data_IF_241023035580
#
_entry.id   IF_241023035580
#
_cell.length_a   1.000
_cell.length_b   1.000
_cell.length_c   1.000
_cell.angle_alpha   90.00
_cell.angle_beta   90.00
_cell.angle_gamma   90.00
#
_symmetry.space_group_name_H-M   'P 1'
#
loop_
_entity.id
_entity.type
_entity.pdbx_description
1 polymer ?
#
# COMPACT_ATOMS: atom_id res chain seq x y z
N UNK A 1 10.31 -23.10 0.32
CA UNK A 1 11.52 -24.51 0.06
C UNK A 1 10.40 -25.05 -2.06
N UNK A 2 11.32 -24.45 -2.79
CA UNK A 2 10.95 -24.91 -4.33
C UNK A 2 11.96 -26.00 -4.51
N UNK A 3 11.91 -26.82 -5.20
CA UNK A 3 13.08 -28.36 -5.19
C UNK A 3 13.17 -28.69 -6.70
N UNK A 4 14.05 -28.88 -7.76
CA UNK A 4 14.13 -29.22 -8.70
C UNK A 4 13.79 -30.37 -8.93
N UNK A 5 13.17 -30.98 -10.12
CA UNK A 5 12.90 -32.70 -10.29
C UNK A 5 14.50 -33.32 -10.08
N UNK A 6 15.63 -32.97 -9.75
CA UNK A 6 16.64 -33.61 -9.52
C UNK A 6 16.67 -33.94 -7.84
N UNK A 7 16.13 -32.99 -7.25
CA UNK A 7 16.36 -33.19 -5.93
C UNK A 7 16.67 -32.11 -4.96
N UNK A 8 17.71 -31.30 -6.25
CA UNK A 8 18.10 -30.28 -5.39
C UNK A 8 17.66 -28.87 -4.78
N UNK A 9 17.81 -28.34 -3.52
CA UNK A 9 17.04 -27.29 -3.05
C UNK A 9 17.14 -26.03 -4.60
N UNK A 10 15.94 -25.40 -5.19
CA UNK A 10 16.28 -24.35 -6.32
C UNK A 10 16.11 -23.11 -5.67
N UNK A 11 15.54 -22.80 -4.17
CA UNK A 11 15.30 -22.19 -3.29
C UNK A 11 14.80 -22.47 -2.15
N UNK A 12 14.76 -21.84 -1.11
CA UNK A 12 14.04 -21.96 0.12
C UNK A 12 13.72 -19.92 0.78
N UNK A 13 12.29 -19.63 1.25
CA UNK A 13 12.35 -18.62 1.85
C UNK A 13 11.50 -18.64 2.86
N UNK A 14 12.16 -18.00 4.22
CA UNK A 14 11.61 -17.74 5.31
C UNK A 14 10.08 -17.69 5.11
N UNK A 15 9.55 -18.16 6.11
CA UNK A 15 7.92 -18.27 6.34
C UNK A 15 7.28 -16.74 6.97
N UNK A 16 6.40 -16.12 6.44
CA UNK A 16 5.82 -14.69 6.58
C UNK A 16 5.39 -14.91 8.19
N UNK A 17 5.82 -13.97 9.11
CA UNK A 17 4.77 -13.74 10.61
C UNK A 17 3.93 -12.32 9.96
N UNK A 18 2.81 -12.29 10.83
CA UNK A 18 2.42 -11.32 10.43
C UNK A 18 2.36 -10.55 11.68
N UNK A 19 2.78 -9.42 11.71
CA UNK A 19 3.24 -8.05 12.65
C UNK A 19 1.38 -7.58 13.08
N UNK A 20 1.28 -7.07 14.26
CA UNK A 20 -0.13 -6.38 14.86
C UNK A 20 0.15 -4.91 14.93
N UNK A 21 -0.52 -4.53 14.11
CA UNK A 21 -0.75 -2.74 13.99
C UNK A 21 -1.87 -2.22 14.94
N UNK A 22 -1.71 -0.98 14.81
CA UNK A 22 -2.73 -0.24 15.53
C UNK A 22 -4.47 -0.91 15.26
N UNK A 23 -5.57 -1.02 16.07
CA UNK A 23 -6.70 -1.86 16.17
C UNK A 23 -6.22 -3.56 15.03
N UNK A 24 -5.47 -4.19 15.64
CA UNK A 24 -5.29 -5.29 15.37
C UNK A 24 -4.74 -5.39 13.69
N UNK A 25 -4.94 -4.46 13.06
CA UNK A 25 -4.31 -4.37 11.54
C UNK A 25 -3.08 -5.25 11.69
N UNK A 26 -3.19 -6.08 10.33
CA UNK A 26 -1.97 -6.40 10.06
C UNK A 26 -0.91 -6.95 9.10
N UNK A 27 0.33 -6.67 8.82
CA UNK A 27 1.50 -6.42 7.84
C UNK A 27 1.95 -7.38 8.06
N UNK A 28 2.34 -8.30 7.20
CA UNK A 28 3.07 -9.75 6.51
C UNK A 28 4.60 -9.18 6.64
N UNK A 29 5.88 -10.02 8.12
CA UNK A 29 6.83 -9.75 7.86
C UNK A 29 7.63 -10.72 7.53
N UNK A 30 8.83 -10.75 7.22
CA UNK A 30 9.78 -11.86 7.01
C UNK A 30 11.47 -11.12 6.82
N UNK A 31 12.16 -11.80 7.45
CA UNK A 31 13.86 -12.09 6.84
C UNK A 31 14.16 -12.23 5.37
N UNK A 32 15.25 -11.39 4.93
CA UNK A 32 15.15 -11.53 3.62
C UNK A 32 16.67 -11.39 3.24
N UNK A 33 17.35 -12.29 2.31
CA UNK A 33 18.56 -11.13 2.41
C UNK A 33 19.97 -12.50 2.99
N UNK A 34 21.25 -12.37 3.04
CA UNK A 34 22.03 -13.21 4.12
C UNK A 34 23.54 -12.34 3.71
N UNK A 35 24.12 -12.74 5.30
CA UNK A 35 25.31 -12.29 5.06
C UNK A 35 26.40 -13.62 4.92
N UNK A 36 25.80 -14.76 4.45
CA UNK A 36 26.52 -15.73 4.39
C UNK A 36 26.55 -16.62 5.69
N UNK A 37 26.28 -16.26 6.78
CA UNK A 37 26.70 -16.85 8.58
C UNK A 37 25.32 -17.22 9.11
N UNK A 38 24.18 -16.85 8.31
CA UNK A 38 22.24 -17.25 8.92
C UNK A 38 21.92 -16.30 9.35
N UNK A 39 22.61 -14.95 8.72
CA UNK A 39 21.99 -13.72 9.47
C UNK A 39 21.23 -13.64 8.36
N UNK A 40 20.15 -12.57 7.93
CA UNK A 40 19.42 -12.00 7.32
C UNK A 40 19.75 -9.97 7.50
N UNK A 41 20.21 -9.83 6.20
CA UNK A 41 20.02 -8.93 5.83
C UNK A 41 19.45 -7.22 5.91
N UNK A 42 18.16 -8.01 5.45
CA UNK A 42 17.09 -7.04 5.02
C UNK A 42 15.69 -7.79 5.72
N UNK A 43 14.42 -6.79 5.99
CA UNK A 43 13.20 -7.09 6.82
C UNK A 43 12.57 -6.73 5.02
N UNK A 44 11.64 -7.84 4.93
CA UNK A 44 10.66 -7.63 3.92
C UNK A 44 9.78 -7.41 4.29
N UNK A 45 8.65 -6.32 4.20
CA UNK A 45 7.64 -5.79 4.70
C UNK A 45 6.10 -5.76 3.63
N UNK A 46 5.13 -6.47 3.96
CA UNK A 46 3.97 -6.39 2.96
C UNK A 46 2.65 -6.21 3.91
N UNK A 47 2.10 -4.96 3.06
CA UNK A 47 0.61 -4.36 3.72
C UNK A 47 0.33 -3.04 3.43
N UNK A 48 -0.65 -2.92 4.34
CA UNK A 48 -0.69 -1.32 3.59
C UNK A 48 -0.29 -0.55 5.31
N UNK A 49 0.52 0.81 5.36
CA UNK A 49 1.36 1.60 6.21
C UNK A 49 0.06 1.89 6.87
N UNK A 50 -0.66 2.90 5.77
CA UNK A 50 -1.83 3.66 6.39
C UNK A 50 -2.52 2.49 7.43
N UNK A 51 -3.22 1.47 7.13
CA UNK A 51 -4.18 0.56 7.98
C UNK A 51 -3.21 0.34 9.07
N UNK A 52 -2.08 -0.43 8.70
CA UNK A 52 -1.38 -0.72 10.12
C UNK A 52 -1.17 0.26 10.87
N UNK A 53 -0.98 1.70 10.85
CA UNK A 53 -0.39 2.72 12.41
C UNK A 53 -1.62 3.07 12.59
N UNK A 54 -2.85 3.22 11.87
CA UNK A 54 -3.71 4.60 12.27
C UNK A 54 -5.49 3.82 12.23
N UNK A 55 -5.12 2.39 11.93
CA UNK A 55 -6.49 1.28 11.74
C UNK A 55 -7.48 1.08 10.21
N UNK A 56 -7.10 2.57 9.74
CA UNK A 56 -7.91 2.63 8.29
C UNK A 56 -7.23 3.25 7.53
N UNK A 57 -7.39 3.39 6.44
CA UNK A 57 -6.39 4.15 4.83
C UNK A 57 -7.62 4.84 4.39
N UNK A 58 -8.84 5.30 4.83
CA UNK A 58 -9.73 6.80 4.24
C UNK A 58 -9.24 8.08 4.08
N UNK A 59 -8.18 8.42 4.81
CA UNK A 59 -7.09 8.97 4.36
C UNK A 59 -5.53 9.34 4.51
N UNK A 60 -4.93 9.28 4.79
CA UNK A 60 -3.46 9.33 4.54
C UNK A 60 -2.33 9.77 4.78
N UNK A 61 -0.86 9.69 4.39
CA UNK A 61 0.14 10.43 4.54
C UNK A 61 0.69 10.00 2.76
N UNK A 62 1.34 11.37 2.88
CA UNK A 62 1.78 11.35 1.28
C UNK A 62 3.75 10.94 1.05
N UNK A 63 3.98 11.33 2.53
CA UNK A 63 5.04 11.50 3.09
C UNK A 63 5.97 9.59 3.20
N UNK A 64 6.03 9.17 2.12
CA UNK A 64 6.35 7.44 1.98
C UNK A 64 7.82 7.01 3.45
N UNK A 65 8.73 7.96 3.16
CA UNK A 65 9.54 7.33 4.22
C UNK A 65 9.06 7.52 5.58
N UNK A 66 8.55 8.50 6.04
CA UNK A 66 7.76 8.70 7.38
C UNK A 66 7.07 7.86 7.49
N UNK A 67 6.09 7.18 7.08
CA UNK A 67 5.00 5.89 7.00
C UNK A 67 5.95 4.65 7.16
N UNK A 68 7.21 4.43 6.27
CA UNK A 68 8.13 3.27 6.28
C UNK A 68 8.83 3.45 7.22
N UNK A 69 9.18 4.58 8.01
CA UNK A 69 10.31 4.86 9.35
C UNK A 69 8.99 4.46 10.68
N UNK A 70 7.43 4.84 10.76
CA UNK A 70 6.82 4.21 11.55
C UNK A 70 5.96 2.93 11.76
N UNK A 71 6.07 2.39 10.68
CA UNK A 71 5.84 0.87 10.25
C UNK A 71 7.14 0.11 10.90
N UNK A 72 8.13 0.46 10.40
CA UNK A 72 9.29 0.07 10.49
C UNK A 72 9.52 -0.17 12.34
N UNK A 73 9.55 0.88 12.82
CA UNK A 73 9.42 1.22 14.32
C UNK A 73 8.87 0.14 15.25
N UNK A 74 7.29 0.73 14.83
CA UNK A 74 6.17 -0.71 15.07
C UNK A 74 6.17 -1.77 15.00
N UNK A 75 6.86 -2.45 13.80
CA UNK A 75 7.09 -3.63 14.02
C UNK A 75 8.47 -4.02 14.84
N UNK A 76 9.49 -3.77 14.84
CA UNK A 76 10.57 -3.63 15.70
C UNK A 76 10.28 -3.81 17.33
N UNK A 77 9.36 -2.90 17.86
CA UNK A 77 8.85 -2.54 19.06
C UNK A 77 8.14 -4.24 19.20
N UNK A 78 6.89 -4.45 18.23
CA UNK A 78 6.58 -5.56 18.65
C UNK A 78 7.58 -7.07 18.74
N UNK A 79 8.23 -7.45 18.04
CA UNK A 79 9.46 -7.75 18.31
C UNK A 79 10.36 -8.42 18.96
N UNK A 80 10.55 -6.59 19.94
CA UNK A 80 11.43 -6.56 20.88
C UNK A 80 13.20 -6.32 20.35
N UNK A 81 12.87 -5.88 19.16
CA UNK A 81 14.43 -5.44 18.70
C UNK A 81 14.29 -3.77 18.68
N UNK A 82 15.75 -3.53 19.22
CA UNK A 82 16.22 -2.12 19.40
C UNK A 82 16.81 -1.64 17.50
N UNK A 83 16.99 -0.91 17.09
CA UNK A 83 17.43 -0.54 15.79
C UNK A 83 17.19 0.71 15.42
N UNK A 84 17.77 1.95 15.85
CA UNK A 84 17.99 2.79 15.85
C UNK A 84 18.32 3.27 14.16
N UNK A 85 19.30 2.81 13.85
CA UNK A 85 19.73 2.65 12.79
C UNK A 85 19.31 2.15 11.75
N UNK A 86 18.05 1.48 11.95
CA UNK A 86 16.81 0.71 10.37
C UNK A 86 15.70 1.58 10.28
N UNK A 87 15.43 2.09 11.39
CA UNK A 87 14.76 3.62 11.44
C UNK A 87 14.97 4.64 10.97
N UNK A 88 16.23 5.05 10.95
CA UNK A 88 17.19 6.09 10.25
C UNK A 88 17.38 6.07 8.59
N UNK A 89 17.83 4.45 8.28
CA UNK A 89 17.55 4.55 7.08
C UNK A 89 15.87 4.05 6.35
N UNK A 90 15.01 4.02 7.03
CA UNK A 90 13.80 4.07 6.53
C UNK A 90 13.40 5.90 6.48
N UNK A 91 13.85 6.69 7.22
CA UNK A 91 13.61 7.81 7.04
C UNK A 91 14.70 8.16 5.74
N UNK A 92 15.39 8.01 5.78
CA UNK A 92 16.64 8.42 4.08
C UNK A 92 15.74 7.83 3.25
N UNK A 93 14.80 7.23 3.05
CA UNK A 93 14.44 6.33 2.04
C UNK A 93 15.37 5.07 1.40
N UNK A 94 16.26 4.35 1.89
CA UNK A 94 17.11 3.29 1.66
C UNK A 94 16.07 2.05 1.78
N UNK A 95 15.36 2.03 1.17
CA UNK A 95 14.41 0.63 1.34
C UNK A 95 14.06 0.49 -0.40
N UNK A 96 14.41 -0.85 -0.84
CA UNK A 96 13.59 -1.13 -1.74
C UNK A 96 12.07 -1.10 -2.38
N UNK A 97 11.35 -0.50 -3.08
CA UNK A 97 9.86 -0.49 -3.48
C UNK A 97 9.59 -1.62 -4.65
N UNK A 98 8.68 -2.76 -3.98
CA UNK A 98 8.25 -3.77 -4.89
C UNK A 98 6.85 -3.44 -5.90
N UNK A 99 6.29 -2.50 -4.69
CA UNK A 99 5.06 -2.22 -5.15
C UNK A 99 4.49 -0.71 -4.53
N UNK A 100 3.71 0.15 -5.30
CA UNK A 100 3.03 1.26 -4.65
C UNK A 100 1.68 1.37 -4.81
N UNK A 101 1.01 1.86 -4.32
CA UNK A 101 -0.55 1.93 -4.23
C UNK A 101 -0.73 3.90 -3.82
N UNK A 102 -0.87 4.78 -4.97
CA UNK A 102 -1.08 6.15 -4.84
C UNK A 102 -2.40 5.88 -4.52
N UNK A 103 -2.98 6.88 -4.22
CA UNK A 103 -4.36 7.10 -3.69
C UNK A 103 -4.71 9.08 -3.90
N UNK A 104 -5.71 9.47 -4.30
CA UNK A 104 -6.65 10.44 -4.16
C UNK A 104 -7.89 10.43 -4.41
N UNK A 105 -8.25 11.24 -3.67
CA UNK A 105 -9.87 11.47 -3.73
C UNK A 105 -10.41 12.25 -3.57
N UNK A 106 -11.75 12.37 -4.23
CA UNK A 106 -12.28 13.69 -4.81
C UNK A 106 -13.75 13.47 -3.97
N UNK A 107 -14.14 14.54 -3.35
CA UNK A 107 -15.31 14.47 -2.74
C UNK A 107 -16.52 15.31 -3.63
N UNK A 108 -17.82 14.74 -3.28
CA UNK A 108 -18.93 15.38 -4.14
C UNK A 108 -19.64 15.48 -3.59
N UNK A 109 -21.16 15.84 -3.58
CA UNK A 109 -22.35 16.31 -3.28
C UNK A 109 -23.04 15.19 -2.38
N UNK A 110 -23.11 13.85 -2.62
CA UNK A 110 -23.34 13.02 -2.13
C UNK A 110 -22.70 11.72 -2.91
N UNK A 111 -22.74 10.43 -2.21
CA UNK A 111 -23.01 9.51 -2.61
C UNK A 111 -23.56 8.76 -3.84
N UNK A 112 -24.78 8.90 -4.58
CA UNK A 112 -25.09 9.29 -5.73
C UNK A 112 -24.75 10.05 -6.65
N UNK A 113 -23.67 11.10 -6.08
CA UNK A 113 -23.36 11.83 -7.29
C UNK A 113 -21.91 11.24 -7.70
N UNK A 114 -21.07 10.04 -6.46
CA UNK A 114 -20.11 9.82 -6.75
C UNK A 114 -20.64 8.22 -7.57
N UNK A 115 -21.24 7.69 -7.53
CA UNK A 115 -21.91 6.58 -8.10
C UNK A 115 -22.71 7.02 -9.92
N UNK A 116 -22.76 7.97 -9.55
CA UNK A 116 -23.15 8.47 -11.06
C UNK A 116 -21.59 8.62 -12.24
N UNK A 117 -20.66 9.45 -11.17
CA UNK A 117 -19.37 9.59 -11.63
C UNK A 117 -18.72 8.39 -12.18
N UNK A 118 -19.05 7.39 -11.36
CA UNK A 118 -18.36 6.30 -11.19
C UNK A 118 -19.06 5.47 -12.92
N UNK A 119 -20.60 5.14 -12.94
CA UNK A 119 -21.08 4.76 -13.95
C UNK A 119 -20.27 5.77 -15.27
N UNK A 120 -20.55 6.58 -15.10
CA UNK A 120 -19.63 7.81 -16.18
C UNK A 120 -18.74 7.11 -16.96
N UNK A 121 -17.52 6.99 -15.59
CA UNK A 121 -16.21 6.92 -15.70
C UNK A 121 -16.25 5.12 -17.02
N UNK A 122 -17.40 4.30 -16.22
CA UNK A 122 -17.60 2.91 -16.95
C UNK A 122 -17.91 2.67 -18.45
N UNK A 123 -18.11 4.07 -18.76
CA UNK A 123 -18.62 3.67 -20.09
C UNK A 123 -17.83 4.49 -20.87
N UNK A 124 -17.86 6.33 -20.45
CA UNK A 124 -17.35 7.59 -21.06
C UNK A 124 -15.45 7.34 -21.38
N UNK A 125 -14.79 6.29 -19.82
CA UNK A 125 -13.15 6.53 -19.88
C UNK A 125 -12.46 5.59 -20.38
N UNK A 126 -11.60 5.89 -21.25
CA UNK A 126 -10.41 4.61 -21.79
C UNK A 126 -8.70 4.70 -21.51
N UNK A 127 -8.29 3.87 -21.92
CA UNK A 127 -7.04 4.07 -21.61
C UNK A 127 -6.12 3.27 -23.07
N UNK A 128 -4.87 3.54 -22.78
CA UNK A 128 -3.89 2.72 -24.07
C UNK A 128 -4.55 1.44 -24.31
N UNK A 129 -4.89 1.05 -23.17
CA UNK A 129 -5.38 -1.06 -23.04
C UNK A 129 -6.62 -1.26 -23.68
N UNK A 130 -7.25 0.04 -24.30
CA UNK A 130 -8.86 -0.30 -24.19
C UNK A 130 -9.80 0.73 -22.99
N UNK A 131 -10.79 -0.21 -23.11
CA UNK A 131 -12.24 0.71 -22.27
C UNK A 131 -12.16 0.02 -20.70
N UNK A 132 -12.20 0.85 -20.25
CA UNK A 132 -12.43 0.78 -18.53
C UNK A 132 -13.18 -0.71 -18.34
N UNK A 133 -12.64 -1.47 -17.34
CA UNK A 133 -13.57 -2.90 -16.95
C UNK A 133 -14.61 -2.34 -15.76
N UNK A 134 -15.58 -2.85 -15.05
CA UNK A 134 -16.51 -3.12 -14.20
C UNK A 134 -16.42 -4.51 -13.15
N UNK A 135 -16.22 -4.11 -11.98
CA UNK A 135 -16.37 -5.64 -10.82
C UNK A 135 -16.45 -4.81 -9.58
N UNK A 136 -17.48 -5.33 -8.76
CA UNK A 136 -17.79 -4.85 -7.46
C UNK A 136 -18.31 -3.35 -6.92
N UNK A 137 -18.69 -2.72 -8.12
CA UNK A 137 -18.97 -1.14 -7.96
C UNK A 137 -17.35 -0.69 -8.49
N UNK A 138 -16.74 -0.99 -8.97
CA UNK A 138 -15.27 -0.45 -8.99
C UNK A 138 -14.77 -0.55 -10.63
N UNK A 139 -14.33 0.77 -10.98
CA UNK A 139 -14.22 0.75 -11.99
C UNK A 139 -12.57 0.83 -12.71
N UNK A 140 -11.83 -0.35 -13.27
CA UNK A 140 -10.70 -0.78 -13.53
C UNK A 140 -9.71 -0.33 -14.82
N UNK A 141 -8.96 0.28 -15.03
CA UNK A 141 -7.73 0.84 -16.31
C UNK A 141 -6.78 -0.80 -16.08
N UNK A 142 -6.40 -1.81 -16.79
CA UNK A 142 -5.76 -2.40 -16.92
C UNK A 142 -5.80 -3.25 -15.43
N UNK A 143 -6.89 -4.32 -15.29
CA UNK A 143 -7.05 -5.11 -13.88
C UNK A 143 -6.13 -5.80 -13.95
N UNK A 144 -6.17 -6.80 -14.68
CA UNK A 144 -4.96 -7.77 -15.12
C UNK A 144 -3.59 -7.54 -15.29
N UNK A 145 -3.10 -6.16 -15.16
CA UNK A 145 -2.44 -5.34 -15.50
C UNK A 145 -0.89 -6.08 -14.83
N UNK A 146 -0.10 -6.56 -15.32
CA UNK A 146 1.36 -7.05 -14.23
C UNK A 146 2.14 -6.06 -13.92
N UNK A 147 2.03 -4.74 -14.72
CA UNK A 147 2.90 -3.44 -14.27
C UNK A 147 2.13 -2.45 -13.47
N UNK A 148 1.07 -1.37 -13.71
CA UNK A 148 0.12 -0.73 -13.38
C UNK A 148 -1.33 -1.03 -13.57
N UNK A 149 -2.23 -0.77 -12.61
CA UNK A 149 -3.71 -0.75 -12.70
C UNK A 149 -3.83 0.72 -12.08
N UNK A 150 -5.13 1.51 -12.83
CA UNK A 150 -5.85 2.58 -11.89
C UNK A 150 -6.96 1.84 -11.69
N UNK A 151 -7.32 2.17 -10.62
CA UNK A 151 -8.92 2.19 -9.98
C UNK A 151 -9.73 3.53 -9.65
N UNK A 152 -10.50 2.93 -9.82
CA UNK A 152 -12.00 4.35 -9.66
C UNK A 152 -13.04 3.30 -8.42
N UNK A 153 -13.54 3.91 -7.22
CA UNK A 153 -14.40 3.43 -6.49
C UNK A 153 -14.92 4.33 -5.07
N UNK A 154 -16.51 4.00 -4.93
CA UNK A 154 -16.76 5.06 -3.80
C UNK A 154 -15.96 3.67 -2.40
N UNK A 155 -15.48 5.19 -1.81
CA UNK A 155 -14.83 4.62 -1.12
C UNK A 155 -16.23 3.88 0.72
N UNK A 156 -17.29 4.77 0.58
CA UNK A 156 -18.26 4.54 1.45
C UNK A 156 -18.19 2.89 1.14
N UNK A 157 -18.79 2.85 0.05
CA UNK A 157 -18.91 1.09 -0.10
C UNK A 157 -18.20 0.27 -0.06
N UNK A 158 -16.86 0.71 -0.41
CA UNK A 158 -15.87 -0.29 0.45
C UNK A 158 -15.25 -0.07 1.56
N UNK A 159 -16.00 0.83 2.34
CA UNK A 159 -16.02 0.76 4.42
C UNK A 159 -17.05 -0.41 4.57
N UNK A 160 -17.95 -0.84 3.47
CA UNK A 160 -18.83 -1.31 4.17
C UNK A 160 -19.09 -3.17 3.26
N UNK A 161 -17.92 -3.36 2.12
CA UNK A 161 -17.99 -4.70 1.46
C UNK A 161 -17.52 -5.63 1.98
N UNK A 162 -16.51 -5.63 3.49
CA UNK A 162 -16.51 -6.86 4.27
C UNK A 162 -15.28 -6.34 5.24
N UNK A 163 -15.44 -7.71 6.47
CA UNK A 163 -14.73 -7.50 7.24
C UNK A 163 -13.26 -6.78 7.40
N UNK A 164 -12.51 -7.14 6.29
CA UNK A 164 -11.09 -6.64 6.15
C UNK A 164 -11.48 -5.14 5.98
N UNK A 165 -12.46 -4.45 5.40
CA UNK A 165 -12.37 -3.11 4.96
C UNK A 165 -13.06 -2.36 5.59
N UNK A 166 -14.27 -2.55 6.46
CA UNK A 166 -14.60 -2.10 7.72
C UNK A 166 -13.44 -1.08 8.59
N UNK A 167 -13.92 -0.47 9.18
CA UNK A 167 -13.48 0.39 10.25
C UNK A 167 -13.58 -0.43 11.99
N UNK A 168 -12.72 -0.11 12.39
CA UNK A 168 -12.28 -0.73 13.93
C UNK A 168 -13.49 0.17 14.62
N UNK A 169 -14.43 -0.50 15.64
CA UNK A 169 -15.46 -0.71 16.34
C UNK A 169 -15.28 1.01 16.87
N UNK A 170 -13.90 1.23 17.53
CA UNK A 170 -13.51 2.05 18.23
C UNK A 170 -13.60 3.58 17.44
N UNK A 171 -13.32 3.15 15.92
CA UNK A 171 -13.22 4.58 14.97
C UNK A 171 -14.75 4.61 14.46
N UNK A 172 -15.72 3.83 14.11
CA UNK A 172 -16.99 3.93 14.05
C UNK A 172 -18.07 4.96 14.57
N UNK A 173 -17.46 5.44 15.54
CA UNK A 173 -18.10 6.40 16.10
C UNK A 173 -17.43 7.77 15.56
N UNK A 174 -16.36 7.95 15.07
CA UNK A 174 -15.73 9.51 14.95
C UNK A 174 -16.46 9.42 13.47
N UNK A 175 -16.44 11.00 12.98
CA UNK A 175 -16.27 10.97 11.74
C UNK A 175 -16.02 10.73 10.40
N UNK A 176 -14.99 9.43 10.58
CA UNK A 176 -14.58 9.02 9.18
C UNK A 176 -15.12 8.38 8.56
N UNK A 177 -16.24 7.71 9.23
CA UNK A 177 -17.48 7.01 7.76
C UNK A 177 -17.77 8.21 7.56
N UNK A 178 -18.58 9.52 8.19
CA UNK A 178 -19.53 10.27 7.22
C UNK A 178 -18.20 11.09 6.39
N UNK A 179 -16.87 11.22 6.44
CA UNK A 179 -16.35 12.10 5.57
C UNK A 179 -15.76 10.77 4.46
N UNK A 180 -15.55 9.35 4.40
CA UNK A 180 -15.80 9.14 3.72
C UNK A 180 -17.05 8.38 2.64
N UNK A 181 -18.22 9.38 3.04
CA UNK A 181 -19.69 8.97 2.27
C UNK A 181 -19.46 9.61 0.88
N UNK A 182 -19.02 10.79 0.75
CA UNK A 182 -18.76 11.44 -0.80
C UNK A 182 -17.74 11.19 -1.28
N UNK A 183 -16.86 10.28 -0.49
CA UNK A 183 -15.41 10.14 -1.15
C UNK A 183 -15.67 9.12 -3.00
N UNK A 184 -15.31 9.01 -3.70
CA UNK A 184 -14.60 8.83 -5.09
C UNK A 184 -12.80 8.50 -4.97
N UNK A 185 -12.57 7.69 -4.89
CA UNK A 185 -11.38 6.96 -4.61
C UNK A 185 -10.59 6.69 -5.98
N UNK A 186 -9.48 7.65 -6.42
CA UNK A 186 -8.61 7.10 -7.88
C UNK A 186 -7.65 6.38 -7.05
N UNK A 187 -7.46 5.28 -7.34
CA UNK A 187 -5.78 4.12 -6.63
C UNK A 187 -5.14 4.14 -8.31
N UNK A 188 -4.28 4.18 -8.09
CA UNK A 188 -3.17 4.01 -9.12
C UNK A 188 -1.85 3.06 -8.48
N UNK A 189 -1.96 1.59 -8.90
CA UNK A 189 -0.87 1.01 -8.08
C UNK A 189 -0.03 0.66 -9.54
N UNK A 190 1.30 0.58 -9.07
CA UNK A 190 2.73 0.37 -9.77
C UNK A 190 3.39 -0.46 -9.08
N UNK A 191 3.86 -1.93 -10.33
CA UNK A 191 4.20 -2.70 -9.72
C UNK A 191 6.07 -2.64 -9.74
N UNK A 192 6.69 -3.48 -9.60
CA UNK A 192 8.20 -3.93 -9.46
C UNK A 192 8.45 -3.40 -11.52
N UNK A 193 7.77 -3.85 -12.21
CA UNK A 193 7.90 -3.75 -13.74
C UNK A 193 8.21 -2.47 -14.23
N UNK A 194 7.12 -1.41 -13.82
CA UNK A 194 6.93 -0.39 -13.52
C UNK A 194 7.21 0.26 -13.12
N UNK A 195 8.09 0.04 -11.91
CA UNK A 195 9.02 0.81 -11.24
C UNK A 195 10.33 0.98 -11.54
N UNK A 196 11.05 -0.41 -11.87
CA UNK A 196 11.96 -0.49 -12.67
C UNK A 196 12.14 0.48 -14.02
N UNK A 197 11.32 0.31 -14.89
CA UNK A 197 11.27 1.24 -16.00
C UNK A 197 11.05 2.72 -15.67
N UNK A 198 10.47 3.17 -14.74
CA UNK A 198 10.04 4.83 -14.28
C UNK A 198 11.92 5.06 -13.92
N UNK A 199 12.17 4.48 -13.15
CA UNK A 199 13.94 4.42 -12.68
C UNK A 199 13.39 4.59 -11.25
N UNK A 200 12.17 4.18 -10.39
CA UNK A 200 11.81 5.09 -9.09
C UNK A 200 11.51 3.38 -8.49
N UNK A 201 12.75 2.65 -8.17
CA UNK A 201 12.54 1.68 -7.37
C UNK A 201 13.33 1.74 -6.08
N UNK A 202 13.40 3.00 -5.12
CA UNK A 202 13.49 3.26 -3.64
C UNK A 202 12.58 4.44 -3.10
N UNK A 203 12.56 4.33 -1.94
CA UNK A 203 11.65 5.26 -1.08
C UNK A 203 11.96 6.30 -1.33
N UNK A 204 13.40 6.79 -1.51
CA UNK A 204 13.30 8.29 -1.89
C UNK A 204 12.77 9.03 -2.94
N UNK A 205 12.48 8.01 -3.69
CA UNK A 205 11.92 8.43 -5.21
C UNK A 205 11.14 8.99 -5.15
N UNK A 206 10.11 8.49 -4.10
CA UNK A 206 8.69 8.86 -3.76
C UNK A 206 8.89 9.81 -2.61
N UNK A 207 9.50 10.84 -1.97
CA UNK A 207 10.00 11.88 -1.21
C UNK A 207 9.77 12.87 -2.00
N UNK A 208 8.96 14.00 -1.69
CA UNK A 208 9.07 15.79 -2.45
C UNK A 208 10.44 15.87 -1.56
N UNK A 209 11.98 15.91 -2.15
CA UNK A 209 12.18 16.64 -1.93
C UNK A 209 11.99 18.02 -1.47
N UNK A 210 12.01 18.54 -0.29
CA UNK A 210 11.89 19.98 0.01
C UNK A 210 12.86 20.52 -1.14
N UNK A 211 13.42 20.82 -2.11
CA UNK A 211 14.46 22.14 -2.84
C UNK A 211 14.24 23.05 -1.32
N UNK A 212 14.53 23.04 -0.22
CA UNK A 212 15.01 24.32 0.29
C UNK A 212 16.88 24.27 0.04
N UNK A 213 17.55 25.13 -0.84
CA UNK A 213 18.68 26.02 -0.28
C UNK A 213 18.79 25.92 0.99
N UNK A 214 19.52 24.76 2.20
CA UNK A 214 20.11 25.75 2.99
C UNK A 214 21.08 27.12 2.71
N UNK A 215 20.55 28.44 2.85
CA UNK A 215 20.75 29.32 3.50
C UNK A 215 21.91 28.84 4.64
#
# INVERSE_FOLDING_TARGET
MSILPSGELEYDVPKRMQATGTYESKMWVRSQGGDGEGRATELYISGNPAKFLQGHNVFGCELVCDLAAGVVRKILDTVGISSDLTVAQALKGNFSVKRIDITRSFSFASRNEVKAVLSSLAIKSRSRMGRAQTSGGTVYHGKQSRRHTLKFYCKAEELEAGEKHKLPAELEKTPIKEFAETLLRAELTLRSKELIELEKTEGKHFTRRCWMPLL
#
